data_IF_837942304610
#
_entry.id   IF_837942304610
#
_cell.length_a   1.000
_cell.length_b   1.000
_cell.length_c   1.000
_cell.angle_alpha   90.00
_cell.angle_beta   90.00
_cell.angle_gamma   90.00
#
_symmetry.space_group_name_H-M   'P 1'
#
loop_
_entity.id
_entity.type
_entity.pdbx_description
1 polymer ?
#
# COMPACT_ATOMS: atom_id res chain seq x y z
N UNK A 1 -32.55 -27.83 -4.16
CA UNK A 1 -33.76 -27.78 -4.84
C UNK A 1 -34.59 -26.97 -5.08
N UNK A 2 -33.76 -26.76 -6.99
CA UNK A 2 -34.45 -25.67 -7.44
C UNK A 2 -35.65 -25.35 -7.62
N UNK A 3 -36.43 -24.33 -6.72
CA UNK A 3 -38.17 -24.60 -7.08
C UNK A 3 -38.85 -24.76 -8.00
N UNK A 4 -39.54 -25.93 -8.37
CA UNK A 4 -40.30 -25.93 -9.55
C UNK A 4 -41.74 -24.97 -9.90
N UNK A 5 -41.58 -23.89 -9.77
CA UNK A 5 -42.25 -22.61 -10.08
C UNK A 5 -41.49 -22.06 -10.80
N UNK A 6 -40.63 -22.08 -11.10
CA UNK A 6 -39.53 -21.43 -12.66
C UNK A 6 -39.79 -21.68 -13.80
N UNK A 7 -40.37 -23.41 -14.01
CA UNK A 7 -40.66 -24.30 -14.92
C UNK A 7 -42.11 -23.85 -15.76
N UNK A 8 -42.96 -24.02 -14.66
CA UNK A 8 -45.05 -23.33 -15.21
C UNK A 8 -44.79 -22.44 -16.09
N UNK A 9 -44.13 -21.57 -16.33
CA UNK A 9 -44.40 -20.37 -16.89
C UNK A 9 -44.30 -20.38 -18.46
N UNK A 10 -44.11 -21.21 -18.95
CA UNK A 10 -43.74 -21.59 -20.54
C UNK A 10 -44.78 -22.03 -21.38
N UNK A 11 -46.19 -22.11 -20.76
CA UNK A 11 -47.52 -22.76 -21.04
C UNK A 11 -48.41 -21.88 -21.09
N UNK A 12 -48.96 -20.85 -22.24
CA UNK A 12 -50.33 -20.49 -22.73
C UNK A 12 -50.93 -19.29 -21.79
N UNK A 13 -51.42 -18.64 -22.31
CA UNK A 13 -52.56 -17.62 -22.36
C UNK A 13 -52.30 -16.17 -21.74
N UNK A 14 -52.36 -15.33 -22.46
CA UNK A 14 -52.57 -13.86 -21.96
C UNK A 14 -53.28 -13.24 -20.77
N UNK A 15 -51.88 -13.38 -19.85
CA UNK A 15 -52.31 -11.97 -18.90
C UNK A 15 -51.50 -10.70 -18.98
N UNK A 16 -52.19 -9.61 -18.84
CA UNK A 16 -51.55 -8.49 -18.89
C UNK A 16 -49.25 -8.49 -18.32
N UNK A 17 -49.01 -7.88 -18.67
CA UNK A 17 -47.50 -8.20 -18.14
C UNK A 17 -47.82 -7.10 -16.97
N UNK A 18 -47.80 -7.72 -15.47
CA UNK A 18 -47.48 -6.40 -14.08
C UNK A 18 -46.35 -5.76 -14.62
N UNK A 19 -46.42 -4.87 -14.89
CA UNK A 19 -44.98 -4.04 -15.16
C UNK A 19 -44.67 -3.79 -13.43
N UNK A 20 -43.75 -4.78 -12.70
CA UNK A 20 -43.29 -4.60 -11.99
C UNK A 20 -42.64 -3.17 -11.50
N UNK A 21 -43.14 -2.43 -10.60
CA UNK A 21 -42.60 -1.19 -10.29
C UNK A 21 -41.49 -1.41 -9.23
N UNK A 22 -40.13 -0.44 -9.19
CA UNK A 22 -39.32 -0.37 -8.29
C UNK A 22 -39.05 0.77 -7.99
N UNK A 23 -38.61 0.79 -6.20
CA UNK A 23 -37.86 1.91 -5.66
C UNK A 23 -36.34 1.65 -5.44
N UNK A 24 -35.86 2.68 -5.86
CA UNK A 24 -34.09 3.16 -5.84
C UNK A 24 -34.02 3.50 -3.92
N UNK A 25 -33.23 2.72 -3.08
CA UNK A 25 -32.90 2.74 -1.90
C UNK A 25 -30.98 3.01 -2.04
N UNK A 26 -30.92 4.18 -1.53
CA UNK A 26 -29.49 4.77 -1.53
C UNK A 26 -28.96 3.78 0.15
N UNK A 27 -28.06 3.03 -0.10
CA UNK A 27 -27.92 1.82 1.05
C UNK A 27 -26.34 2.29 1.63
N UNK A 28 -25.25 3.25 0.96
CA UNK A 28 -24.10 3.11 1.40
C UNK A 28 -23.25 4.44 0.19
N UNK A 29 -23.03 5.62 0.68
CA UNK A 29 -22.00 6.20 0.19
C UNK A 29 -20.55 6.33 0.29
N UNK A 30 -20.44 5.59 -0.92
CA UNK A 30 -18.61 5.46 -0.94
C UNK A 30 -17.86 6.30 -2.10
N UNK A 31 -17.02 6.97 -0.87
CA UNK A 31 -16.02 7.79 -2.00
C UNK A 31 -14.71 7.09 -2.58
N UNK A 32 -14.52 7.79 -3.31
CA UNK A 32 -13.02 6.97 -4.09
C UNK A 32 -11.84 7.06 -2.89
N UNK A 33 -11.99 7.95 -2.17
CA UNK A 33 -10.62 7.95 -0.92
C UNK A 33 -11.73 7.91 0.11
N UNK A 34 -11.36 7.12 1.10
CA UNK A 34 -12.02 7.35 2.38
C UNK A 34 -11.88 8.46 3.42
N UNK A 35 -11.38 9.40 3.28
CA UNK A 35 -10.93 10.70 2.85
C UNK A 35 -11.23 11.76 2.19
N UNK A 36 -12.01 13.08 2.84
CA UNK A 36 -11.98 13.91 1.58
C UNK A 36 -10.30 15.25 1.74
N UNK A 37 -9.71 15.59 0.78
CA UNK A 37 -8.62 16.32 0.60
C UNK A 37 -8.96 17.47 0.10
N UNK A 38 -8.56 18.54 1.07
CA UNK A 38 -9.28 19.32 0.71
C UNK A 38 -8.53 19.69 -0.60
N UNK A 39 -9.36 20.87 -1.64
CA UNK A 39 -8.86 21.26 -2.57
C UNK A 39 -8.18 20.26 -4.09
N UNK A 40 -9.07 19.01 -3.61
CA UNK A 40 -8.95 17.94 -4.48
C UNK A 40 -10.18 17.30 -4.52
N UNK A 41 -10.71 17.41 -6.20
CA UNK A 41 -11.96 16.39 -6.27
C UNK A 41 -11.76 15.15 -5.77
N UNK A 42 -12.72 14.79 -5.54
CA UNK A 42 -13.39 13.26 -5.05
C UNK A 42 -14.14 12.74 -5.50
N UNK A 43 -14.57 11.83 -6.10
CA UNK A 43 -15.59 11.63 -6.80
C UNK A 43 -16.72 10.13 -4.97
N UNK A 44 -17.73 10.94 -5.87
CA UNK A 44 -18.75 9.92 -4.95
C UNK A 44 -19.62 8.62 -5.84
N UNK A 45 -19.69 8.25 -5.19
CA UNK A 45 -20.69 6.82 -5.67
C UNK A 45 -21.25 6.51 -4.64
N UNK A 46 -22.50 6.14 -5.22
CA UNK A 46 -23.86 5.37 -4.56
C UNK A 46 -23.92 4.55 -4.90
N UNK A 47 -24.24 3.52 -3.82
CA UNK A 47 -25.01 1.72 -4.03
C UNK A 47 -26.60 2.44 -3.46
N UNK A 48 -26.49 1.83 -4.55
CA UNK A 48 -28.76 0.99 -5.27
C UNK A 48 -28.96 0.00 -4.52
N UNK A 49 -29.88 -0.32 -3.64
CA UNK A 49 -30.90 -1.23 -4.10
C UNK A 49 -32.01 -0.76 -4.02
N UNK A 50 -32.77 -1.90 -5.36
CA UNK A 50 -34.15 -1.84 -5.82
C UNK A 50 -35.42 -2.68 -5.13
N UNK A 51 -36.31 -1.95 -4.15
CA UNK A 51 -37.08 -2.77 -3.78
C UNK A 51 -38.58 -2.61 -4.75
N UNK A 52 -39.86 -3.77 -4.71
CA UNK A 52 -40.65 -3.52 -5.20
C UNK A 52 -41.89 -2.76 -4.45
N UNK A 53 -42.68 -1.79 -5.79
CA UNK A 53 -43.35 -0.70 -5.45
C UNK A 53 -44.93 -1.53 -5.37
N UNK A 54 -45.58 -1.83 -4.77
CA UNK A 54 -47.06 -2.16 -4.28
C UNK A 54 -47.95 -1.05 -5.16
N UNK A 55 -47.87 -0.35 -5.56
CA UNK A 55 -48.63 0.55 -6.48
C UNK A 55 -48.02 1.72 -7.56
N UNK A 56 -48.58 1.51 -8.59
CA UNK A 56 -48.03 2.10 -10.13
C UNK A 56 -48.25 3.67 -9.34
N UNK A 57 -47.09 4.80 -9.68
CA UNK A 57 -47.20 5.58 -9.50
C UNK A 57 -47.52 6.77 -10.96
N UNK A 58 -48.57 7.61 -11.22
CA UNK A 58 -48.49 8.12 -12.44
C UNK A 58 -47.22 9.29 -12.42
N UNK A 59 -47.11 9.22 -13.12
CA UNK A 59 -45.16 10.13 -13.84
C UNK A 59 -44.39 9.64 -13.50
N UNK A 60 -44.00 8.68 -13.18
CA UNK A 60 -42.52 8.03 -13.12
C UNK A 60 -42.02 7.78 -14.37
N UNK A 61 -41.18 8.09 -14.81
CA UNK A 61 -40.15 7.87 -16.24
C UNK A 61 -39.41 6.91 -15.90
N UNK A 62 -38.98 6.40 -16.89
CA UNK A 62 -37.84 5.57 -17.05
C UNK A 62 -36.17 6.20 -16.54
N UNK A 63 -36.37 6.91 -16.14
CA UNK A 63 -35.13 7.65 -15.55
C UNK A 63 -35.01 8.32 -13.99
N UNK A 64 -33.64 7.93 -13.85
CA UNK A 64 -33.04 7.72 -12.54
C UNK A 64 -33.01 9.01 -12.55
N UNK A 65 -33.17 10.51 -11.56
CA UNK A 65 -32.61 11.20 -10.91
C UNK A 65 -31.49 10.94 -9.97
N UNK A 66 -30.12 12.05 -10.02
CA UNK A 66 -29.85 12.45 -8.66
C UNK A 66 -28.82 13.43 -8.19
N UNK A 67 -28.62 13.48 -7.13
CA UNK A 67 -28.12 14.96 -6.35
C UNK A 67 -27.33 15.07 -5.93
N UNK A 68 -26.37 15.14 -5.66
CA UNK A 68 -24.95 15.14 -4.67
C UNK A 68 -24.85 16.58 -3.96
N UNK A 69 -25.44 16.57 -2.48
CA UNK A 69 -25.52 18.34 -1.60
C UNK A 69 -23.96 17.87 -0.77
N UNK A 70 -23.73 19.38 -0.50
CA UNK A 70 -22.36 19.31 0.37
C UNK A 70 -23.28 20.40 1.14
N UNK A 71 -23.23 19.86 2.46
CA UNK A 71 -23.74 20.90 3.69
C UNK A 71 -24.88 21.84 3.35
N UNK A 72 -25.88 20.70 2.47
CA UNK A 72 -27.50 21.41 1.55
C UNK A 72 -27.59 22.26 0.51
N UNK A 73 -25.83 21.88 0.11
CA UNK A 73 -26.03 23.50 -1.09
C UNK A 73 -25.86 21.69 -2.49
N UNK A 74 -26.70 21.85 -3.53
CA UNK A 74 -26.04 20.79 -4.17
C UNK A 74 -25.10 21.38 -5.15
N UNK A 75 -24.38 20.91 -4.86
CA UNK A 75 -22.86 20.48 -5.73
C UNK A 75 -22.70 19.50 -7.25
N UNK A 76 -23.96 18.90 -6.91
CA UNK A 76 -23.82 18.16 -8.70
C UNK A 76 -25.25 17.16 -8.86
N UNK A 77 -25.68 17.15 -9.93
CA UNK A 77 -27.16 16.42 -10.07
C UNK A 77 -27.18 15.76 -11.56
N UNK A 78 -27.69 14.65 -11.76
CA UNK A 78 -27.74 13.73 -13.10
C UNK A 78 -28.33 13.23 -13.67
N UNK A 79 -28.85 12.29 -14.56
CA UNK A 79 -29.53 11.98 -14.65
C UNK A 79 -29.46 10.12 -15.33
N UNK A 80 -30.17 8.93 -15.09
CA UNK A 80 -29.63 7.80 -15.99
C UNK A 80 -30.83 7.05 -16.36
N UNK A 81 -30.96 6.76 -17.83
CA UNK A 81 -32.07 6.17 -18.53
C UNK A 81 -31.88 4.81 -17.74
N UNK A 82 -33.27 4.03 -17.37
CA UNK A 82 -33.48 2.82 -17.27
C UNK A 82 -33.60 2.09 -18.20
N UNK A 83 -34.10 2.48 -19.58
CA UNK A 83 -34.68 0.95 -20.41
C UNK A 83 -33.67 1.10 -21.39
N UNK A 84 -32.30 1.43 -21.42
CA UNK A 84 -31.26 1.11 -22.63
C UNK A 84 -30.71 -0.10 -22.23
N UNK A 85 -30.65 -0.96 -21.30
CA UNK A 85 -29.94 -2.19 -20.54
C UNK A 85 -30.86 -2.63 -19.75
N UNK A 86 -32.39 -2.74 -19.66
CA UNK A 86 -33.28 -3.76 -18.86
C UNK A 86 -32.75 -4.26 -17.46
N UNK A 87 -31.34 -3.42 -17.31
CA UNK A 87 -30.89 -3.75 -15.97
C UNK A 87 -30.65 -2.71 -14.77
N UNK A 88 -31.39 -2.59 -13.74
CA UNK A 88 -31.42 -1.80 -12.47
C UNK A 88 -30.35 -1.44 -12.27
N UNK A 89 -29.57 -0.21 -11.59
CA UNK A 89 -28.12 -0.03 -11.52
C UNK A 89 -27.88 -0.46 -10.00
N UNK A 90 -26.88 -1.05 -10.12
CA UNK A 90 -26.37 -1.37 -8.46
C UNK A 90 -25.27 -0.15 -7.99
N UNK A 91 -24.98 0.67 -8.59
CA UNK A 91 -24.51 1.99 -8.28
C UNK A 91 -24.40 2.86 -8.95
N UNK A 92 -24.56 4.21 -9.02
CA UNK A 92 -24.88 5.45 -9.43
C UNK A 92 -23.01 6.20 -9.60
N UNK A 93 -22.61 6.89 -10.34
CA UNK A 93 -21.62 7.59 -10.01
C UNK A 93 -22.00 9.27 -9.60
N UNK A 94 -22.12 9.62 -8.16
CA UNK A 94 -22.69 10.95 -8.08
C UNK A 94 -21.72 12.05 -8.48
N UNK A 95 -20.64 12.20 -8.97
CA UNK A 95 -20.12 13.17 -9.44
C UNK A 95 -19.21 13.58 -8.49
N UNK A 96 -18.20 14.60 -8.76
CA UNK A 96 -17.09 15.19 -7.75
C UNK A 96 -17.71 15.97 -6.72
N UNK A 97 -16.77 15.93 -5.64
CA UNK A 97 -16.90 16.71 -4.65
C UNK A 97 -15.18 17.73 -4.24
N UNK A 98 -15.53 18.98 -4.05
CA UNK A 98 -14.44 19.69 -3.57
C UNK A 98 -14.61 20.65 -2.42
N UNK A 99 -13.92 20.15 -1.41
CA UNK A 99 -14.08 21.29 -0.08
C UNK A 99 -13.05 22.10 0.03
N UNK A 100 -13.12 23.37 0.59
CA UNK A 100 -12.07 24.38 0.46
C UNK A 100 -11.23 24.92 1.96
N UNK A 101 -12.17 24.03 2.91
CA UNK A 101 -11.28 23.84 4.52
C UNK A 101 -11.20 22.95 5.35
N UNK A 102 -10.21 22.40 6.17
CA UNK A 102 -10.61 21.71 7.16
C UNK A 102 -11.58 21.66 8.06
N UNK A 103 -12.63 20.99 7.28
CA UNK A 103 -14.10 20.97 8.70
C UNK A 103 -14.96 19.65 8.49
N UNK A 104 -15.83 19.53 8.88
CA UNK A 104 -16.36 18.37 8.61
C UNK A 104 -17.75 18.77 7.78
N UNK A 105 -17.69 17.86 6.71
CA UNK A 105 -19.10 18.33 5.80
C UNK A 105 -19.70 17.36 5.31
N UNK A 106 -21.06 17.46 5.83
CA UNK A 106 -22.21 16.92 5.69
C UNK A 106 -22.16 16.07 4.04
N UNK A 107 -21.71 15.09 3.21
CA UNK A 107 -22.20 14.81 1.97
C UNK A 107 -23.69 13.94 1.97
N UNK A 108 -24.43 14.53 0.98
CA UNK A 108 -26.00 13.94 1.23
C UNK A 108 -26.26 13.75 -0.46
N UNK A 109 -26.41 12.33 -0.51
CA UNK A 109 -26.74 11.93 -1.98
C UNK A 109 -28.18 11.32 -2.04
N UNK A 110 -28.64 12.36 -2.74
CA UNK A 110 -30.82 11.34 -2.97
C UNK A 110 -30.89 11.46 -4.45
N UNK A 111 -31.35 10.47 -4.37
CA UNK A 111 -31.73 9.42 -6.14
C UNK A 111 -33.31 9.58 -5.69
N UNK A 112 -33.90 9.92 -7.02
CA UNK A 112 -35.30 9.63 -7.46
C UNK A 112 -35.81 9.32 -8.53
N UNK A 113 -36.99 8.65 -8.69
CA UNK A 113 -37.54 8.32 -9.87
C UNK A 113 -38.39 9.78 -10.53
N UNK A 114 -38.42 10.71 -9.73
CA UNK A 114 -39.17 11.77 -9.82
C UNK A 114 -37.82 13.12 -9.76
N UNK A 115 -38.74 13.84 -11.27
CA UNK A 115 -37.47 15.14 -11.46
C UNK A 115 -37.39 16.07 -10.37
N UNK A 116 -38.67 16.03 -9.74
CA UNK A 116 -38.44 17.35 -8.60
C UNK A 116 -38.41 16.41 -7.23
N UNK A 117 -37.79 15.51 -7.21
CA UNK A 117 -37.72 14.63 -5.85
C UNK A 117 -38.48 14.99 -4.59
N UNK A 118 -40.23 15.24 -5.14
CA UNK A 118 -41.11 15.58 -4.16
C UNK A 118 -41.51 14.39 -3.72
N UNK A 119 -42.16 13.39 -4.28
CA UNK A 119 -42.65 12.13 -3.67
C UNK A 119 -41.52 11.31 -3.10
N UNK A 120 -41.91 11.25 -1.76
CA UNK A 120 -40.95 10.75 -1.06
C UNK A 120 -41.14 9.17 -0.88
N UNK A 121 -42.20 8.22 -1.92
CA UNK A 121 -42.24 6.98 -2.00
C UNK A 121 -41.01 6.49 -2.98
N UNK A 122 -40.47 7.50 -3.56
CA UNK A 122 -39.53 7.20 -4.84
C UNK A 122 -38.11 7.84 -4.63
N UNK A 123 -37.78 8.75 -3.43
CA UNK A 123 -37.05 9.54 -3.37
C UNK A 123 -36.42 8.72 -2.14
N UNK A 124 -34.91 8.60 -2.32
CA UNK A 124 -34.27 7.81 -0.89
C UNK A 124 -32.70 9.16 -0.90
N UNK A 125 -32.85 9.40 -0.07
CA UNK A 125 -31.77 9.93 0.31
C UNK A 125 -30.77 9.68 1.63
N UNK A 126 -29.56 9.43 1.95
CA UNK A 126 -28.90 9.09 2.82
C UNK A 126 -27.75 10.06 3.08
N UNK A 127 -27.07 10.43 3.81
CA UNK A 127 -26.31 11.57 4.92
C UNK A 127 -25.02 10.79 5.30
N UNK A 128 -23.86 10.99 5.06
CA UNK A 128 -22.79 11.16 5.53
C UNK A 128 -21.61 12.31 6.07
N UNK A 129 -22.14 12.64 7.14
CA UNK A 129 -20.22 13.54 7.96
C UNK A 129 -19.63 13.16 7.48
N UNK A 130 -18.55 13.67 6.76
CA UNK A 130 -16.76 13.18 6.66
C UNK A 130 -16.07 14.29 7.18
N UNK A 131 -15.06 14.39 8.11
CA UNK A 131 -14.10 15.47 7.98
C UNK A 131 -13.01 15.17 6.55
N UNK A 132 -12.62 16.74 6.13
CA UNK A 132 -11.96 17.15 5.27
C UNK A 132 -10.71 17.20 6.20
N UNK A 133 -9.10 17.01 5.51
CA UNK A 133 -7.92 16.91 5.92
C UNK A 133 -7.09 17.73 4.80
N UNK A 134 -6.26 18.69 5.01
CA UNK A 134 -5.01 19.02 4.19
C UNK A 134 -4.28 17.95 3.97
N UNK A 135 -3.67 17.65 2.50
CA UNK A 135 -2.62 16.47 1.76
C UNK A 135 -1.30 16.41 2.94
N UNK A 136 -1.15 18.05 3.36
CA UNK A 136 -0.44 17.84 3.95
C UNK A 136 0.03 17.07 5.75
N UNK A 137 -0.91 16.95 6.24
CA UNK A 137 -1.16 16.25 7.07
C UNK A 137 -1.00 14.49 7.00
N UNK A 138 -0.94 14.14 5.79
CA UNK A 138 -0.20 12.59 5.53
C UNK A 138 0.56 12.42 5.58
N UNK A 139 1.71 13.35 6.28
CA UNK A 139 2.63 13.68 6.73
C UNK A 139 3.75 13.10 8.17
N UNK A 140 2.48 13.66 9.13
CA UNK A 140 2.41 13.57 10.47
C UNK A 140 2.42 12.19 10.51
N UNK A 141 2.05 11.02 10.15
CA UNK A 141 2.36 9.53 10.60
C UNK A 141 4.05 9.56 10.47
N UNK A 142 4.52 9.95 8.92
CA UNK A 142 5.71 9.42 9.10
C UNK A 142 7.04 10.08 10.30
N UNK A 143 6.44 11.55 10.21
CA UNK A 143 7.48 12.34 11.24
C UNK A 143 7.16 11.64 12.68
N UNK A 144 6.16 11.01 13.18
CA UNK A 144 5.79 10.81 14.77
C UNK A 144 6.91 9.46 14.62
N UNK A 145 6.35 8.72 13.72
CA UNK A 145 7.39 7.66 13.68
C UNK A 145 8.76 7.53 13.56
N UNK A 146 9.47 8.58 12.67
CA UNK A 146 11.32 8.60 12.80
C UNK A 146 11.25 9.39 13.98
N UNK A 147 10.32 10.43 14.85
CA UNK A 147 10.36 11.03 15.90
C UNK A 147 11.01 9.77 17.42
N UNK A 148 9.81 9.33 17.31
CA UNK A 148 9.79 8.15 18.24
C UNK A 148 11.05 7.10 18.14
N UNK A 149 11.71 6.83 16.68
CA UNK A 149 12.75 5.66 16.58
C UNK A 149 13.73 6.30 17.20
N UNK A 150 13.94 7.46 16.80
CA UNK A 150 15.31 7.87 17.34
C UNK A 150 15.06 7.85 19.04
N UNK A 151 13.80 8.53 19.87
CA UNK A 151 13.97 9.03 21.05
C UNK A 151 13.72 7.47 21.68
N UNK A 152 13.11 6.47 21.28
CA UNK A 152 13.12 5.19 21.90
C UNK A 152 13.83 4.04 21.63
N UNK A 153 14.39 4.40 20.13
CA UNK A 153 15.15 3.25 20.02
C UNK A 153 14.64 1.88 20.04
N UNK A 154 13.37 1.86 19.52
CA UNK A 154 11.97 0.92 19.34
C UNK A 154 11.38 1.03 17.96
N UNK A 155 11.93 0.34 16.69
CA UNK A 155 11.31 0.97 15.47
C UNK A 155 10.05 0.18 15.60
N UNK A 156 9.92 -1.15 16.44
CA UNK A 156 8.17 -1.56 16.31
C UNK A 156 7.32 -0.69 16.89
N UNK A 157 7.44 -0.21 18.04
CA UNK A 157 6.61 0.72 19.04
C UNK A 157 6.61 1.70 18.26
N UNK A 158 7.33 2.42 17.89
CA UNK A 158 7.60 3.51 16.84
C UNK A 158 6.27 3.23 15.46
N UNK A 159 6.77 2.28 14.95
CA UNK A 159 5.68 2.00 14.06
C UNK A 159 3.99 1.88 14.07
N UNK A 160 3.96 1.33 15.66
CA UNK A 160 3.01 1.14 15.93
C UNK A 160 2.40 2.23 16.44
N UNK A 161 2.78 2.98 16.84
CA UNK A 161 2.29 4.42 17.03
C UNK A 161 2.34 5.38 15.62
N UNK A 162 2.98 5.30 14.55
CA UNK A 162 2.74 5.53 13.45
C UNK A 162 1.23 5.43 13.05
N UNK A 163 0.78 3.90 13.33
CA UNK A 163 -0.36 3.57 12.92
C UNK A 163 -1.28 4.16 13.41
N UNK A 164 -1.44 4.54 14.86
CA UNK A 164 -2.18 4.92 15.91
C UNK A 164 -2.30 6.33 15.26
N UNK A 165 -0.79 7.20 14.79
CA UNK A 165 -1.48 8.36 14.38
C UNK A 165 -1.91 8.60 13.48
N UNK A 166 -1.71 7.72 12.25
CA UNK A 166 -2.64 7.66 11.05
C UNK A 166 -4.07 7.44 11.43
N UNK A 167 -4.59 6.46 12.25
CA UNK A 167 -6.43 6.02 12.41
C UNK A 167 -6.72 7.18 13.13
N UNK A 168 -5.89 7.74 14.28
CA UNK A 168 -6.58 9.11 14.89
C UNK A 168 -6.92 10.40 13.85
N UNK A 169 -6.14 10.73 12.60
CA UNK A 169 -6.27 11.55 11.84
C UNK A 169 -7.87 10.91 10.73
N UNK A 170 -8.06 9.89 10.22
CA UNK A 170 -9.00 9.39 9.97
C UNK A 170 -10.19 9.41 10.46
N UNK A 171 -10.17 9.17 11.74
CA UNK A 171 -11.43 9.09 12.72
C UNK A 171 -11.42 10.57 13.60
N UNK A 172 -11.42 11.66 12.90
CA UNK A 172 -11.38 13.06 13.11
C UNK A 172 -10.78 13.38 14.73
N UNK A 173 -9.26 12.66 14.72
CA UNK A 173 -8.67 12.80 15.92
C UNK A 173 -9.44 12.10 17.06
N UNK A 174 -10.15 11.19 16.97
CA UNK A 174 -10.66 10.79 18.22
C UNK A 174 -9.81 9.59 18.84
N UNK A 175 -9.08 9.56 20.02
CA UNK A 175 -8.06 8.45 20.12
C UNK A 175 -9.00 7.50 20.66
N UNK A 176 -9.81 6.85 20.93
CA UNK A 176 -10.61 5.75 21.66
C UNK A 176 -10.88 5.33 19.66
N UNK A 177 -11.44 5.88 19.53
CA UNK A 177 -11.81 5.18 17.50
C UNK A 177 -11.12 5.32 16.95
N UNK A 178 -10.09 5.42 17.08
CA UNK A 178 -9.08 5.44 15.94
C UNK A 178 -7.79 4.16 16.79
N UNK A 179 -7.83 4.57 17.84
CA UNK A 179 -7.18 2.87 18.69
C UNK A 179 -7.83 1.87 18.28
N UNK A 180 -8.56 1.75 18.50
CA UNK A 180 -10.06 0.33 18.14
C UNK A 180 -9.60 0.35 16.59
N UNK A 181 -9.38 0.67 15.85
CA UNK A 181 -9.76 0.82 14.05
C UNK A 181 -8.71 0.45 14.12
N UNK A 182 -7.44 1.05 14.31
CA UNK A 182 -5.96 0.73 14.36
C UNK A 182 -5.77 -0.75 14.62
N UNK A 183 -6.18 -1.46 15.98
CA UNK A 183 -6.45 -3.05 16.55
C UNK A 183 -7.61 -3.97 15.19
N UNK A 184 -8.34 -3.32 15.43
CA UNK A 184 -9.96 -4.53 14.19
C UNK A 184 -10.08 -3.72 13.01
N UNK A 185 -8.89 -3.06 12.22
CA UNK A 185 -9.26 -3.10 11.11
C UNK A 185 -8.16 -3.03 10.15
N UNK A 186 -7.21 -1.98 10.57
CA UNK A 186 -5.44 -2.00 10.29
C UNK A 186 -5.19 -3.19 9.59
N UNK A 187 -4.87 -3.40 11.51
CA UNK A 187 -3.62 -4.33 11.69
C UNK A 187 -4.28 -5.42 11.13
N UNK A 188 -5.93 -6.18 11.59
CA UNK A 188 -6.37 -6.98 11.20
C UNK A 188 -6.52 -7.03 9.23
N UNK A 189 -6.45 -6.43 8.90
CA UNK A 189 -6.83 -6.08 7.67
C UNK A 189 -5.44 -6.46 6.94
N UNK A 190 -4.52 -5.83 7.68
CA UNK A 190 -3.09 -6.33 7.12
C UNK A 190 -2.46 -7.69 7.05
N UNK A 191 -3.26 -7.85 8.20
CA UNK A 191 -2.36 -9.41 8.51
C UNK A 191 -3.39 -10.24 7.48
N UNK A 192 -5.08 -9.98 6.81
CA UNK A 192 -5.91 -11.13 5.77
C UNK A 192 -5.41 -10.43 4.30
N UNK A 193 -4.91 -9.50 4.24
CA UNK A 193 -4.03 -9.44 2.76
C UNK A 193 -3.43 -10.11 2.09
N UNK A 194 -3.37 -11.11 1.52
CA UNK A 194 -2.56 -12.02 0.87
C UNK A 194 -1.59 -11.44 0.25
N UNK A 195 -1.21 -10.61 -0.26
CA UNK A 195 0.46 -10.17 -0.67
C UNK A 195 1.22 -9.86 0.81
N UNK A 196 0.82 -9.00 1.48
CA UNK A 196 1.12 -9.17 2.57
C UNK A 196 1.62 -10.65 3.74
N UNK A 197 0.71 -11.21 3.54
CA UNK A 197 0.40 -12.71 4.31
C UNK A 197 1.86 -13.88 3.09
N UNK A 198 2.51 -13.45 1.19
CA UNK A 198 3.47 -13.96 1.09
C UNK A 198 5.23 -13.54 1.61
N UNK A 199 5.18 -11.54 1.83
CA UNK A 199 6.13 -11.22 2.69
C UNK A 199 6.08 -11.85 3.97
N UNK A 200 5.31 -12.06 4.84
CA UNK A 200 5.83 -12.55 6.10
C UNK A 200 5.95 -14.27 6.10
N UNK A 201 5.63 -14.73 5.14
CA UNK A 201 6.48 -16.24 4.53
C UNK A 201 7.07 -16.11 4.41
N UNK A 202 7.26 -15.63 3.47
CA UNK A 202 9.01 -15.65 3.04
C UNK A 202 9.73 -15.20 3.78
N UNK A 203 9.53 -13.54 4.72
CA UNK A 203 10.85 -13.54 5.91
C UNK A 203 10.61 -14.63 6.43
N UNK A 204 10.13 -15.35 6.89
CA UNK A 204 9.77 -16.94 8.36
C UNK A 204 10.53 -17.52 7.20
N UNK A 205 10.54 -18.03 6.36
CA UNK A 205 11.34 -18.97 5.49
C UNK A 205 13.12 -18.49 5.39
N UNK A 206 12.93 -17.58 4.99
CA UNK A 206 14.26 -16.47 5.24
C UNK A 206 15.11 -16.75 5.70
N UNK A 207 14.65 -16.67 7.16
CA UNK A 207 15.19 -16.30 8.61
C UNK A 207 15.31 -17.88 8.93
N UNK A 208 14.06 -18.50 8.79
CA UNK A 208 14.59 -20.21 9.28
C UNK A 208 16.11 -20.79 8.14
N UNK A 209 15.81 -20.51 7.52
CA UNK A 209 17.46 -20.75 6.31
C UNK A 209 18.67 -20.24 6.72
N UNK A 210 18.69 -19.24 6.97
CA UNK A 210 19.60 -18.08 7.40
C UNK A 210 20.22 -19.10 9.21
N UNK A 211 19.30 -19.59 9.85
CA UNK A 211 19.60 -20.30 11.22
C UNK A 211 20.41 -21.12 10.85
N UNK A 212 19.48 -21.50 10.29
CA UNK A 212 20.11 -23.72 9.77
C UNK A 212 21.88 -23.10 9.13
N UNK A 213 22.03 -22.42 8.06
CA UNK A 213 22.91 -22.17 7.85
C UNK A 213 24.30 -21.84 9.08
N UNK A 214 23.30 -20.80 10.01
CA UNK A 214 24.43 -20.40 11.28
C UNK A 214 25.18 -22.31 11.85
N UNK A 215 23.71 -22.50 12.00
CA UNK A 215 23.92 -24.22 12.71
C UNK A 215 24.74 -25.52 11.87
N UNK A 216 24.56 -25.29 10.51
CA UNK A 216 25.11 -26.62 9.96
C UNK A 216 26.69 -26.06 9.55
N UNK A 217 27.50 -25.02 10.40
CA UNK A 217 28.65 -24.98 10.62
C UNK A 217 29.74 -24.78 8.97
N UNK A 218 28.66 -24.66 7.95
CA UNK A 218 29.31 -24.13 6.63
C UNK A 218 30.16 -22.69 7.06
N UNK A 219 29.44 -22.19 7.40
CA UNK A 219 30.49 -20.63 7.65
C UNK A 219 32.14 -21.07 8.02
N UNK A 220 32.34 -22.46 8.86
CA UNK A 220 33.54 -22.92 9.30
C UNK A 220 34.12 -23.49 8.14
N UNK A 221 33.52 -24.37 7.11
CA UNK A 221 34.38 -24.16 6.07
C UNK A 221 34.62 -23.45 5.03
N UNK A 222 33.69 -22.62 4.73
CA UNK A 222 33.96 -21.33 3.54
C UNK A 222 34.92 -20.64 4.36
N UNK A 223 35.13 -20.01 5.82
CA UNK A 223 35.97 -19.47 6.36
C UNK A 223 37.87 -20.26 5.97
N UNK A 224 37.82 -21.66 6.26
CA UNK A 224 38.87 -22.46 6.04
C UNK A 224 39.72 -22.15 4.43
N UNK A 225 38.93 -21.94 3.18
CA UNK A 225 38.67 -21.68 2.23
C UNK A 225 39.09 -20.13 1.75
N UNK A 226 38.41 -19.22 2.59
CA UNK A 226 38.89 -17.93 2.44
C UNK A 226 39.70 -17.36 2.68
N UNK A 227 40.17 -17.94 4.00
CA UNK A 227 41.72 -17.88 4.44
C UNK A 227 42.91 -18.00 3.56
N UNK A 228 43.03 -18.77 2.49
CA UNK A 228 43.81 -19.39 1.24
C UNK A 228 43.92 -18.10 0.81
N UNK A 229 43.01 -17.05 0.50
CA UNK A 229 43.37 -15.62 -0.64
C UNK A 229 43.38 -14.79 0.64
N UNK A 230 43.13 -14.53 1.63
CA UNK A 230 43.05 -13.48 2.41
C UNK A 230 44.60 -13.47 3.35
N UNK A 231 45.43 -12.99 2.34
CA UNK A 231 46.90 -12.80 2.86
C UNK A 231 46.89 -11.86 3.46
N UNK A 232 46.66 -10.52 2.97
CA UNK A 232 46.45 -8.80 3.51
C UNK A 232 45.19 -8.27 4.06
N UNK A 233 45.44 -7.25 4.34
CA UNK A 233 44.35 -6.68 5.37
C UNK A 233 43.48 -5.91 4.06
N UNK A 234 44.15 -5.25 3.09
CA UNK A 234 42.95 -5.04 1.94
C UNK A 234 42.44 -6.27 0.90
N UNK A 235 42.78 -7.59 1.00
CA UNK A 235 42.46 -8.60 0.29
C UNK A 235 41.43 -9.16 1.35
N UNK A 236 41.53 -9.42 2.65
CA UNK A 236 40.40 -9.53 3.12
C UNK A 236 39.16 -8.86 3.28
N UNK A 237 39.48 -7.62 3.64
CA UNK A 237 38.49 -6.59 3.36
C UNK A 237 37.93 -6.36 1.78
N UNK A 238 38.54 -6.61 0.80
CA UNK A 238 37.93 -7.00 -0.48
C UNK A 238 37.49 -8.79 -0.65
N UNK A 239 37.76 -9.55 0.10
CA UNK A 239 36.56 -10.55 0.20
C UNK A 239 35.90 -10.18 0.79
N UNK A 240 35.97 -9.70 1.96
CA UNK A 240 34.21 -9.66 2.50
C UNK A 240 33.25 -8.92 2.10
N UNK A 241 33.85 -7.57 1.26
CA UNK A 241 33.06 -6.85 0.22
C UNK A 241 32.49 -8.06 -0.76
N UNK A 242 33.34 -8.60 -1.53
CA UNK A 242 33.01 -9.24 -1.94
C UNK A 242 31.78 -10.59 -2.08
N UNK A 243 32.08 -10.88 -0.45
CA UNK A 243 31.06 -11.82 0.35
C UNK A 243 29.81 -11.40 0.04
N UNK A 244 29.33 -10.08 0.11
CA UNK A 244 28.25 -9.83 0.12
C UNK A 244 27.52 -9.67 -1.22
N UNK A 245 28.10 -9.22 -1.90
CA UNK A 245 27.43 -9.79 -4.16
C UNK A 245 27.37 -10.80 -3.78
N UNK A 246 27.65 -11.87 -3.17
CA UNK A 246 27.43 -13.38 -3.80
C UNK A 246 26.19 -13.36 -2.69
N UNK A 247 25.96 -13.13 -1.38
CA UNK A 247 24.74 -13.67 -0.56
C UNK A 247 23.83 -12.08 -0.93
N UNK A 248 23.50 -11.93 -2.01
CA UNK A 248 23.03 -10.76 -2.46
C UNK A 248 21.26 -10.88 -2.30
N UNK A 249 20.77 -11.92 -2.06
CA UNK A 249 19.47 -12.57 -1.76
C UNK A 249 18.56 -11.62 -0.53
N UNK A 250 19.41 -10.93 0.09
CA UNK A 250 18.69 -10.59 1.62
C UNK A 250 19.73 -9.95 2.58
N UNK A 251 19.36 -8.74 2.83
CA UNK A 251 20.12 -7.94 4.00
C UNK A 251 20.59 -8.44 5.17
N UNK A 252 19.68 -9.47 6.06
CA UNK A 252 19.52 -9.94 7.21
C UNK A 252 21.17 -11.28 7.00
N UNK A 253 20.40 -12.06 5.81
CA UNK A 253 21.47 -13.16 5.45
C UNK A 253 22.62 -13.05 5.35
N UNK A 254 22.88 -11.68 4.88
CA UNK A 254 24.36 -11.47 3.92
C UNK A 254 24.97 -10.49 5.58
N UNK A 255 24.03 -9.63 6.46
CA UNK A 255 24.96 -9.33 7.46
C UNK A 255 25.72 -10.40 8.31
N UNK A 256 24.76 -11.17 8.49
CA UNK A 256 24.95 -12.66 9.96
C UNK A 256 26.17 -13.12 8.56
N UNK A 257 25.97 -14.06 7.73
CA UNK A 257 26.49 -15.27 7.10
C UNK A 257 27.53 -14.26 6.46
N UNK A 258 28.07 -13.21 5.98
CA UNK A 258 29.27 -12.32 5.66
C UNK A 258 30.18 -12.04 6.96
N UNK A 259 29.44 -11.03 8.37
CA UNK A 259 29.80 -11.33 9.02
C UNK A 259 30.39 -12.13 10.17
N UNK A 260 29.92 -13.27 10.23
CA UNK A 260 30.16 -14.65 10.77
C UNK A 260 31.25 -15.16 10.36
N UNK A 261 31.40 -15.03 8.70
CA UNK A 261 32.14 -16.13 8.40
C UNK A 261 33.95 -14.49 8.19
N UNK A 262 33.60 -13.39 7.78
CA UNK A 262 34.71 -12.73 8.03
C UNK A 262 35.31 -12.51 8.95
N UNK A 263 34.40 -12.14 10.13
CA UNK A 263 35.50 -12.08 11.44
C UNK A 263 36.17 -12.47 11.77
N UNK A 264 36.42 -13.80 11.80
CA UNK A 264 37.60 -14.88 12.35
C UNK A 264 38.84 -14.38 11.31
N UNK A 265 38.94 -14.28 9.95
CA UNK A 265 39.99 -13.74 8.76
C UNK A 265 40.25 -11.76 9.44
N UNK A 266 39.67 -11.21 9.52
CA UNK A 266 39.80 -10.25 9.85
C UNK A 266 39.75 -9.55 10.94
N UNK A 267 39.86 -10.05 11.85
CA UNK A 267 40.99 -10.15 13.36
C UNK A 267 41.99 -10.65 13.25
N UNK A 268 42.46 -11.85 12.85
CA UNK A 268 43.87 -12.58 12.69
C UNK A 268 44.42 -11.07 11.67
N UNK A 269 44.04 -10.34 11.02
CA UNK A 269 44.78 -9.40 10.03
C UNK A 269 45.13 -7.95 10.44
N UNK A 270 44.30 -7.82 11.67
CA UNK A 270 43.94 -6.91 12.41
C UNK A 270 43.15 -5.38 11.76
N UNK A 271 42.20 -6.01 11.42
CA UNK A 271 41.03 -5.22 10.85
C UNK A 271 40.43 -4.81 11.83
N UNK A 272 39.81 -3.85 12.06
CA UNK A 272 38.49 -3.87 13.42
C UNK A 272 37.15 -3.99 13.16
N UNK A 273 36.59 -4.24 14.14
CA UNK A 273 35.44 -4.82 14.18
C UNK A 273 34.21 -3.42 13.59
N UNK A 274 34.74 -2.48 13.46
CA UNK A 274 33.53 -1.27 13.11
C UNK A 274 33.58 -1.15 11.78
N UNK A 275 35.07 -1.31 11.30
CA UNK A 275 35.01 -1.49 10.01
C UNK A 275 35.17 -2.77 8.77
N UNK A 276 34.50 -3.94 9.41
CA UNK A 276 34.32 -5.06 8.77
C UNK A 276 32.50 -4.78 9.46
N UNK A 277 31.83 -4.31 10.23
CA UNK A 277 30.70 -3.99 10.62
C UNK A 277 30.14 -3.37 9.18
N UNK A 278 30.97 -2.22 8.64
CA UNK A 278 30.71 -0.75 8.24
C UNK A 278 30.97 -1.47 6.35
N UNK A 279 31.44 -2.60 6.53
CA UNK A 279 31.68 -3.13 4.87
C UNK A 279 30.46 -4.23 5.25
N UNK A 280 30.27 -5.05 6.01
CA UNK A 280 29.04 -5.94 5.71
C UNK A 280 27.87 -5.03 5.66
N UNK A 281 27.17 -3.93 6.67
CA UNK A 281 26.68 -2.91 6.40
C UNK A 281 26.16 -2.37 4.85
N UNK A 282 27.36 -1.63 4.39
CA UNK A 282 27.58 -1.21 3.09
C UNK A 282 27.37 -2.40 2.08
N UNK A 283 27.33 -3.43 2.02
CA UNK A 283 26.69 -4.51 1.41
C UNK A 283 25.90 -4.92 1.57
N UNK A 284 24.83 -5.35 2.70
CA UNK A 284 24.12 -5.70 2.86
C UNK A 284 22.70 -5.07 1.77
N UNK A 285 22.20 -4.09 2.14
CA UNK A 285 21.01 -3.66 1.73
C UNK A 285 20.97 -2.67 0.50
N UNK A 286 22.49 -1.96 0.35
CA UNK A 286 22.98 -1.64 -1.12
C UNK A 286 22.83 -2.72 -2.18
N UNK A 287 23.31 -3.69 -1.82
CA UNK A 287 23.20 -4.67 -2.92
C UNK A 287 21.99 -5.47 -3.26
N UNK A 288 21.01 -5.50 -1.68
CA UNK A 288 20.04 -6.22 -2.16
C UNK A 288 19.39 -5.18 -3.23
N UNK A 289 19.28 -3.73 -3.07
CA UNK A 289 18.76 -2.93 -3.66
C UNK A 289 18.45 -2.83 -4.86
N UNK A 290 19.90 -3.24 -5.24
CA UNK A 290 19.81 -3.16 -6.46
C UNK A 290 19.95 -4.49 -7.37
N UNK A 291 19.52 -5.35 -7.56
CA UNK A 291 19.38 -6.66 -7.99
C UNK A 291 18.40 -7.14 -7.76
N UNK A 292 18.00 -7.65 -8.77
CA UNK A 292 16.03 -8.11 -9.13
C UNK A 292 15.72 -9.05 -8.68
N UNK A 293 16.71 -9.62 -8.21
CA UNK A 293 16.13 -11.21 -7.38
C UNK A 293 16.56 -10.84 -5.61
N UNK A 294 16.30 -10.02 -5.10
CA UNK A 294 16.24 -10.11 -3.97
C UNK A 294 14.86 -9.96 -2.73
N UNK A 295 15.24 -10.02 -1.53
CA UNK A 295 13.93 -10.01 -0.63
C UNK A 295 13.19 -8.94 -1.11
N UNK A 296 13.64 -7.74 -1.23
CA UNK A 296 12.97 -6.35 -1.22
C UNK A 296 12.42 -6.27 -2.60
N UNK A 297 12.78 -6.51 -3.56
CA UNK A 297 11.79 -7.01 -5.00
C UNK A 297 10.81 -7.22 -5.20
N UNK A 298 10.55 -8.11 -4.62
CA UNK A 298 9.01 -8.36 -4.44
C UNK A 298 8.33 -7.49 -3.86
N UNK A 299 8.62 -7.04 -2.75
CA UNK A 299 7.65 -5.71 -2.26
C UNK A 299 7.40 -4.60 -2.71
N UNK A 300 8.37 -4.05 -3.57
CA UNK A 300 8.73 -2.87 -4.12
C UNK A 300 8.06 -2.67 -5.76
N UNK A 301 8.02 -4.47 -6.35
CA UNK A 301 7.52 -4.82 -7.74
C UNK A 301 5.69 -4.99 -6.93
N UNK A 302 5.61 -4.90 -6.30
CA UNK A 302 4.35 -5.68 -5.93
C UNK A 302 2.93 -4.06 -5.83
N UNK A 303 4.06 -3.08 -4.79
CA UNK A 303 3.81 -1.38 -4.30
C UNK A 303 3.62 -1.04 -5.82
N UNK A 304 4.74 -1.05 -6.69
CA UNK A 304 4.49 -0.53 -7.96
C UNK A 304 3.20 -0.66 -8.61
N UNK A 305 3.37 -2.23 -8.74
CA UNK A 305 2.12 -2.51 -9.85
C UNK A 305 1.11 -1.94 -9.10
N UNK A 306 0.48 -1.95 -8.34
CA UNK A 306 -0.63 -1.01 -7.04
C UNK A 306 -0.91 0.15 -7.24
N UNK A 307 0.48 1.20 -7.27
CA UNK A 307 0.00 2.24 -7.93
C UNK A 307 -0.36 2.73 -9.17
N UNK A 308 0.63 1.98 -10.21
CA UNK A 308 0.45 2.06 -11.26
C UNK A 308 -1.00 1.58 -11.73
N UNK A 309 -1.49 0.67 -11.14
CA UNK A 309 -3.20 0.21 -11.48
C UNK A 309 -4.32 1.54 -10.90
N UNK A 310 -3.70 2.33 -9.95
CA UNK A 310 -4.60 3.48 -9.68
C UNK A 310 -4.07 4.72 -10.77
N UNK A 311 -3.21 4.71 -11.50
CA UNK A 311 -2.85 5.58 -12.22
C UNK A 311 -3.61 5.31 -13.18
N UNK A 312 -3.45 4.53 -14.03
CA UNK A 312 -4.14 4.11 -15.10
C UNK A 312 -5.48 4.50 -14.78
N UNK A 313 -6.08 3.72 -13.76
CA UNK A 313 -7.75 3.81 -13.48
C UNK A 313 -8.40 5.92 -13.66
N UNK A 314 -7.35 6.01 -12.96
CA UNK A 314 -7.49 7.65 -12.70
C UNK A 314 -7.28 8.48 -14.06
N UNK A 315 -6.49 7.73 -15.54
CA UNK A 315 -6.41 8.07 -16.49
C UNK A 315 -7.17 7.52 -17.78
N UNK A 316 -8.32 7.37 -17.25
CA UNK A 316 -9.50 6.51 -18.39
C UNK A 316 -9.04 5.22 -18.34
N UNK A 317 -8.25 4.56 -17.46
CA UNK A 317 -7.58 3.22 -18.05
C UNK A 317 -6.64 2.98 -19.01
N UNK A 318 -6.32 4.37 -19.36
CA UNK A 318 -4.79 4.07 -19.91
C UNK A 318 -3.49 4.81 -19.58
N UNK A 319 -2.61 4.16 -19.51
CA UNK A 319 -0.95 4.54 -19.06
C UNK A 319 -0.82 6.00 -19.67
N UNK A 320 0.06 7.15 -18.66
CA UNK A 320 0.35 8.27 -19.25
C UNK A 320 1.84 8.39 -20.24
N UNK A 321 1.63 8.36 -21.05
CA UNK A 321 2.40 8.85 -22.06
C UNK A 321 4.11 8.46 -21.19
N UNK A 322 4.35 7.85 -21.87
CA UNK A 322 6.13 7.52 -20.96
C UNK A 322 6.31 6.66 -19.81
N UNK A 323 4.83 6.35 -19.47
CA UNK A 323 4.68 4.98 -18.12
C UNK A 323 4.57 3.90 -19.11
N UNK A 324 5.60 3.29 -18.51
CA UNK A 324 5.35 1.59 -18.75
C UNK A 324 4.13 0.98 -17.89
N UNK A 325 2.85 0.27 -18.85
CA UNK A 325 1.92 -0.64 -18.01
C UNK A 325 2.84 -2.03 -16.99
N UNK A 326 4.28 -2.39 -17.10
CA UNK A 326 4.82 -3.21 -16.49
C UNK A 326 5.48 -3.23 -15.57
N UNK A 327 4.59 -3.48 -14.08
CA UNK A 327 5.39 -2.70 -12.98
C UNK A 327 6.75 -3.51 -12.87
N UNK A 328 7.81 -4.24 -13.22
CA UNK A 328 8.79 -5.11 -13.19
C UNK A 328 9.60 -3.80 -14.42
N UNK A 329 9.16 -3.47 -15.66
CA UNK A 329 10.16 -3.18 -16.16
C UNK A 329 10.32 -1.36 -15.52
N UNK A 330 9.41 -0.93 -14.68
CA UNK A 330 9.10 0.00 -13.99
C UNK A 330 10.18 0.41 -13.16
N UNK A 331 10.30 -1.33 -12.09
CA UNK A 331 11.40 -1.41 -11.29
C UNK A 331 12.58 -0.91 -11.78
N UNK A 332 12.53 -2.03 -12.97
CA UNK A 332 14.12 -2.00 -13.45
C UNK A 332 14.64 -0.64 -14.25
N UNK A 333 13.75 -0.05 -14.68
CA UNK A 333 14.21 1.18 -14.95
C UNK A 333 14.32 2.57 -13.84
N UNK A 334 13.70 2.13 -12.80
CA UNK A 334 14.15 2.73 -11.48
C UNK A 334 16.10 2.36 -10.75
N UNK A 335 16.23 1.90 -10.56
CA UNK A 335 17.87 0.87 -10.65
C UNK A 335 18.94 2.06 -11.37
N UNK A 336 19.08 2.74 -12.08
CA UNK A 336 19.90 3.83 -12.28
C UNK A 336 20.05 4.87 -11.42
N UNK A 337 18.39 5.26 -10.42
CA UNK A 337 18.56 6.61 -9.93
C UNK A 337 18.52 6.02 -8.46
N UNK A 338 18.95 4.94 -7.90
CA UNK A 338 19.10 4.28 -6.48
C UNK A 338 20.61 5.05 -6.03
N UNK A 339 20.33 6.43 -5.67
CA UNK A 339 22.23 6.77 -5.96
C UNK A 339 22.70 6.36 -4.69
N UNK A 340 21.81 6.48 -3.26
CA UNK A 340 22.14 6.06 -2.09
C UNK A 340 22.91 4.66 -2.47
N UNK A 341 22.28 3.50 -2.78
CA UNK A 341 23.18 2.36 -3.49
C UNK A 341 23.97 2.11 -3.68
N UNK A 342 24.12 2.96 -4.99
CA UNK A 342 25.16 3.01 -6.01
C UNK A 342 26.78 3.73 -5.31
N UNK A 343 26.10 4.63 -4.52
CA UNK A 343 27.34 5.96 -3.93
C UNK A 343 27.84 4.85 -2.98
N UNK A 344 26.82 4.22 -1.92
CA UNK A 344 27.69 3.42 -0.84
C UNK A 344 28.61 2.61 -1.14
N UNK A 345 27.96 1.53 -2.24
CA UNK A 345 29.18 0.56 -2.81
C UNK A 345 30.30 0.81 -3.12
N UNK A 346 30.03 2.19 -4.41
CA UNK A 346 30.97 2.98 -4.72
C UNK A 346 32.68 3.42 -4.06
N UNK A 347 32.17 4.39 -2.90
CA UNK A 347 32.36 4.33 -2.11
C UNK A 347 33.23 3.30 -0.76
N UNK A 348 32.45 2.35 -0.22
CA UNK A 348 33.02 1.44 0.27
C UNK A 348 33.86 0.84 -0.27
N UNK A 349 34.10 0.48 -1.42
CA UNK A 349 34.92 -0.10 -2.30
C UNK A 349 36.52 0.87 -2.71
N UNK A 350 36.04 2.24 -2.78
CA UNK A 350 37.12 3.17 -2.77
C UNK A 350 37.82 3.41 -1.04
N UNK A 351 37.24 3.18 -0.28
CA UNK A 351 37.95 2.49 1.47
C UNK A 351 38.83 1.90 1.44
N UNK A 352 38.61 0.80 1.09
CA UNK A 352 39.34 -0.21 0.89
C UNK A 352 40.73 -0.16 0.02
N UNK A 353 40.57 0.32 -0.72
CA UNK A 353 41.43 0.70 -1.67
C UNK A 353 42.67 1.56 -1.46
N UNK A 354 42.45 2.64 -1.12
CA UNK A 354 42.78 3.55 -0.37
C UNK A 354 43.51 3.47 0.97
N UNK A 355 42.94 2.25 1.67
CA UNK A 355 43.24 2.58 3.02
C UNK A 355 42.90 3.68 3.81
N UNK A 356 41.91 4.44 3.34
CA UNK A 356 41.67 5.88 4.35
C UNK A 356 40.40 5.69 4.83
N UNK A 357 40.37 5.65 6.46
CA UNK A 357 39.05 5.64 7.28
C UNK A 357 39.12 6.93 7.61
N UNK A 358 37.89 7.27 8.24
CA UNK A 358 37.52 8.44 8.55
C UNK A 358 36.94 8.40 10.72
N UNK A 359 36.52 9.46 11.22
CA UNK A 359 35.71 9.53 11.66
C UNK A 359 36.09 8.69 13.24
N UNK A 360 35.01 8.25 13.52
CA UNK A 360 35.33 7.04 15.06
C UNK A 360 36.03 5.42 14.38
N UNK A 361 35.76 5.26 13.19
CA UNK A 361 36.18 4.18 12.51
C UNK A 361 38.36 4.42 12.27
N UNK A 362 38.25 5.19 11.65
CA UNK A 362 39.89 5.47 12.13
C UNK A 362 40.29 5.18 13.36
N UNK A 363 40.13 5.35 14.69
CA UNK A 363 40.60 5.93 15.67
C UNK A 363 40.01 3.98 15.88
N UNK A 364 39.47 3.65 15.64
CA UNK A 364 39.33 1.60 16.14
C UNK A 364 40.34 0.90 15.27
N UNK A 365 40.33 1.15 13.79
CA UNK A 365 41.57 0.69 12.92
C UNK A 365 43.02 1.17 13.57
N UNK A 366 43.55 2.28 14.53
CA UNK A 366 44.74 2.52 15.31
C UNK A 366 44.62 1.72 16.13
N UNK A 367 44.10 1.03 16.91
CA UNK A 367 44.35 0.53 18.15
C UNK A 367 44.98 -0.89 17.89
#
# INVERSE_FOLDING_TARGET
MVSLKFLLALFTVHAVAATEYFNPTVTSIDLEHKTLFTDKATAVHAKLEWGELETPQEGLGNVLYWKTLVDGAVVNQGEVKLNATNLLPSMIDAGNVTVHSSATYEITVSVSLDNDFSNELVTSTLEKGIFAISSAVSLIPLIVVVFFAILTNKVEVSLFVGVCTGTFIIYNLSIIDGFKRALDTYIIGALTDGDNQHVILFTLFLSGLVGMMEKSAGVFGLTHTLKKYAKTPMLAQLLAFMSGYIIMFDDYANCLACGATMRPILDLLMVSREKLAFIVDSTAAPVAALIPVSSWAGFEINQINRQLQVIIENNNGVAPEGLTNNAFALYLDSIPYRFYPILMIVFMFFLIISKREFGPMLTAERK
#
